data_IF_215948213163
#
_entry.id   IF_215948213163
#
_cell.length_a   1.000
_cell.length_b   1.000
_cell.length_c   1.000
_cell.angle_alpha   90.00
_cell.angle_beta   90.00
_cell.angle_gamma   90.00
#
_symmetry.space_group_name_H-M   'P 1'
#
loop_
_entity.id
_entity.type
_entity.pdbx_description
1 polymer ?
#
# COMPACT_ATOMS: atom_id res chain seq x y z
N UNK A 1 9.84 -16.77 -23.97
CA UNK A 1 8.58 -15.99 -23.14
C UNK A 1 8.06 -16.55 -22.53
N UNK A 2 8.31 -16.81 -21.12
CA UNK A 2 7.77 -17.51 -20.31
C UNK A 2 7.00 -16.98 -19.11
N UNK A 3 5.53 -17.07 -19.92
CA UNK A 3 4.21 -16.37 -18.97
C UNK A 3 4.50 -16.02 -17.47
N UNK A 4 4.51 -15.29 -16.75
CA UNK A 4 4.63 -14.62 -15.08
C UNK A 4 3.52 -15.66 -15.13
N UNK A 5 3.76 -16.71 -13.92
CA UNK A 5 3.16 -17.83 -13.39
C UNK A 5 2.36 -16.76 -12.04
N UNK A 6 1.61 -15.38 -11.93
CA UNK A 6 0.91 -14.84 -11.18
C UNK A 6 -0.31 -15.72 -11.05
N UNK A 7 -0.32 -16.77 -10.31
CA UNK A 7 -1.99 -16.97 -10.36
C UNK A 7 -3.31 -16.45 -10.39
N UNK A 8 -4.01 -16.30 -10.86
CA UNK A 8 -5.24 -15.04 -10.57
C UNK A 8 -5.62 -15.01 -9.25
N UNK A 9 -5.50 -16.05 -8.36
CA UNK A 9 -5.73 -15.71 -7.06
C UNK A 9 -4.60 -14.90 -6.16
N UNK A 10 -3.74 -14.30 -6.62
CA UNK A 10 -2.57 -13.56 -6.02
C UNK A 10 -3.15 -12.14 -6.34
N UNK A 11 -3.95 -11.91 -7.25
CA UNK A 11 -4.24 -10.47 -7.56
C UNK A 11 -5.22 -10.04 -6.64
N UNK A 12 -6.09 -11.27 -6.51
CA UNK A 12 -7.43 -10.88 -5.94
C UNK A 12 -7.33 -11.15 -4.15
N UNK A 13 -6.08 -11.33 -3.93
CA UNK A 13 -5.49 -11.51 -2.60
C UNK A 13 -5.58 -10.43 -1.51
N UNK A 14 -6.91 -10.63 -0.23
CA UNK A 14 -7.11 -9.86 0.65
C UNK A 14 -6.37 -10.01 1.59
N UNK A 15 -4.92 -11.14 1.80
CA UNK A 15 -4.26 -11.02 3.26
C UNK A 15 -2.87 -10.34 1.62
N UNK A 16 -2.33 -9.44 2.99
CA UNK A 16 -1.22 -8.57 2.07
C UNK A 16 -0.25 -9.55 2.75
N UNK A 17 0.18 -10.17 2.78
CA UNK A 17 1.58 -11.47 2.67
C UNK A 17 1.27 -11.98 1.40
N UNK A 18 2.30 -11.87 0.10
CA UNK A 18 2.64 -13.02 -0.65
C UNK A 18 3.67 -13.48 -0.63
N UNK A 19 3.61 -15.15 -0.53
CA UNK A 19 4.01 -16.44 -0.63
C UNK A 19 4.64 -16.34 -1.66
N UNK A 20 4.38 -15.77 -3.02
CA UNK A 20 4.43 -15.88 -4.25
C UNK A 20 5.43 -15.08 -4.45
N UNK A 21 6.62 -15.53 -5.35
CA UNK A 21 7.91 -15.06 -5.83
C UNK A 21 7.55 -14.20 -7.30
N UNK A 22 6.27 -13.75 -7.81
CA UNK A 22 5.85 -13.80 -9.52
C UNK A 22 6.02 -12.31 -9.63
N UNK A 23 5.35 -12.04 -8.42
CA UNK A 23 4.96 -10.51 -8.46
C UNK A 23 5.70 -9.62 -7.23
N UNK A 24 6.46 -10.00 -6.60
CA UNK A 24 7.39 -9.62 -5.90
C UNK A 24 6.53 -8.23 -4.71
N UNK A 25 5.17 -8.75 -5.10
CA UNK A 25 4.10 -7.94 -3.80
C UNK A 25 3.66 -7.07 -4.62
N UNK A 26 4.22 -6.50 -5.81
CA UNK A 26 3.37 -5.16 -6.18
C UNK A 26 2.15 -5.50 -6.72
N UNK A 27 1.44 -6.63 -7.05
CA UNK A 27 0.27 -6.76 -7.77
C UNK A 27 -0.52 -7.49 -6.52
N UNK A 28 0.19 -7.31 -4.89
CA UNK A 28 -0.47 -8.28 -4.33
C UNK A 28 -1.24 -7.19 -2.60
N UNK A 29 -2.47 -7.44 -2.31
CA UNK A 29 -3.16 -6.53 -1.59
C UNK A 29 -3.96 -5.55 -1.91
N UNK A 30 -3.36 -4.57 -2.72
CA UNK A 30 -4.04 -3.48 -2.85
C UNK A 30 -5.09 -3.67 -4.04
N UNK A 31 -5.02 -4.86 -5.01
CA UNK A 31 -5.69 -4.93 -6.22
C UNK A 31 -6.88 -5.47 -5.48
N UNK A 32 -6.92 -6.73 -4.65
CA UNK A 32 -7.91 -7.53 -3.76
C UNK A 32 -9.01 -5.93 -2.76
N UNK A 33 -8.75 -5.35 -2.85
CA UNK A 33 -9.36 -4.22 -1.66
C UNK A 33 -10.12 -2.90 -2.46
N UNK A 34 -9.39 -3.07 -3.63
CA UNK A 34 -9.77 -1.80 -4.38
C UNK A 34 -10.81 -2.18 -5.06
N UNK A 35 -10.99 -3.96 -5.81
CA UNK A 35 -11.58 -4.51 -6.46
C UNK A 35 -13.13 -5.07 -5.18
N UNK A 36 -13.07 -5.33 -4.14
CA UNK A 36 -13.60 -5.34 -3.26
C UNK A 36 -14.84 -4.11 -2.78
N UNK A 37 -13.85 -2.58 -3.11
CA UNK A 37 -14.86 -1.37 -2.98
C UNK A 37 -15.63 -1.07 -4.49
N UNK A 38 -14.98 -1.82 -5.72
CA UNK A 38 -16.14 -1.76 -6.27
C UNK A 38 -17.26 -2.78 -6.63
N UNK A 39 -17.31 -3.79 -5.42
CA UNK A 39 -18.24 -4.86 -5.46
C UNK A 39 -20.12 -4.51 -4.58
N UNK A 40 -20.40 -5.17 -4.46
CA UNK A 40 -22.08 -4.63 -3.88
C UNK A 40 -21.75 -4.30 -2.12
N UNK A 41 -22.58 -3.67 -1.85
CA UNK A 41 -22.04 -3.64 0.03
C UNK A 41 -22.51 -5.14 0.72
N UNK A 42 -23.23 -5.80 -0.07
CA UNK A 42 -23.09 -6.94 0.90
C UNK A 42 -22.16 -8.08 1.04
N UNK A 43 -21.10 -8.19 -0.72
CA UNK A 43 -19.63 -8.57 -0.33
C UNK A 43 -19.13 -7.82 0.45
N UNK A 44 -18.97 -6.50 0.99
CA UNK A 44 -18.26 -5.97 1.85
C UNK A 44 -18.88 -6.47 3.58
N UNK A 45 -19.99 -6.19 3.53
CA UNK A 45 -20.33 -6.98 4.97
C UNK A 45 -20.29 -8.20 5.05
N UNK A 46 -20.30 -9.61 4.22
CA UNK A 46 -19.92 -10.71 4.18
C UNK A 46 -18.20 -10.87 4.59
N UNK A 47 -17.51 -9.78 4.15
CA UNK A 47 -15.81 -9.95 4.43
C UNK A 47 -15.63 -9.29 6.03
N UNK A 48 -16.68 -8.06 5.96
CA UNK A 48 -16.36 -7.77 7.68
C UNK A 48 -16.70 -8.43 8.56
N UNK A 49 -18.11 -9.46 8.53
CA UNK A 49 -18.38 -10.40 8.86
C UNK A 49 -17.19 -11.47 9.08
N UNK A 50 -16.75 -11.91 8.24
CA UNK A 50 -16.04 -13.26 8.30
C UNK A 50 -14.21 -12.77 8.89
N UNK A 51 -13.64 -11.27 8.69
CA UNK A 51 -12.98 -10.93 9.43
C UNK A 51 -13.31 -10.75 11.06
N UNK A 52 -14.22 -10.32 11.75
CA UNK A 52 -14.71 -10.56 12.87
C UNK A 52 -14.54 -11.50 13.52
N UNK A 53 -14.99 -13.12 12.40
CA UNK A 53 -15.47 -14.22 13.22
C UNK A 53 -13.89 -14.61 13.30
N UNK A 54 -12.03 -14.20 13.36
CA UNK A 54 -11.33 -14.40 13.51
C UNK A 54 -10.71 -13.66 14.40
N UNK A 55 -11.85 -12.81 14.95
CA UNK A 55 -11.10 -12.11 16.32
C UNK A 55 -11.15 -13.12 17.83
N UNK A 56 -9.49 -12.98 18.30
CA UNK A 56 -9.41 -13.67 19.27
C UNK A 56 -10.02 -13.37 20.83
N UNK A 57 -10.67 -14.30 21.35
CA UNK A 57 -10.84 -13.70 23.00
C UNK A 57 -10.37 -14.49 24.35
N UNK A 58 -10.03 -14.10 25.20
CA UNK A 58 -9.93 -15.21 26.35
C UNK A 58 -11.03 -15.14 26.79
N UNK A 59 -10.64 -16.24 27.64
CA UNK A 59 -11.83 -17.20 28.69
C UNK A 59 -12.65 -15.95 28.90
N UNK A 60 -12.40 -15.44 29.40
CA UNK A 60 -13.64 -13.88 30.35
C UNK A 60 -14.19 -13.35 29.04
N UNK A 61 -13.88 -13.38 27.73
CA UNK A 61 -14.56 -12.55 26.73
C UNK A 61 -13.84 -11.32 26.15
N UNK A 62 -12.45 -10.83 27.12
CA UNK A 62 -11.56 -9.89 26.80
C UNK A 62 -10.79 -10.02 25.08
N UNK A 63 -10.78 -9.35 24.78
CA UNK A 63 -10.11 -9.16 23.27
C UNK A 63 -8.14 -9.98 24.06
N UNK A 64 -8.12 -10.62 23.16
CA UNK A 64 -6.35 -11.28 23.48
C UNK A 64 -5.64 -9.72 22.59
N UNK A 65 -4.64 -9.57 23.59
CA UNK A 65 -3.74 -8.69 22.63
C UNK A 65 -2.11 -9.71 22.19
N UNK A 66 -2.70 -9.86 20.96
CA UNK A 66 -1.60 -10.71 20.32
C UNK A 66 -1.24 -10.37 18.67
N UNK A 67 -0.56 -10.80 18.15
CA UNK A 67 -0.02 -10.36 17.10
C UNK A 67 -1.47 -11.08 15.87
N UNK A 68 -1.56 -11.85 15.49
CA UNK A 68 -3.13 -11.90 14.95
C UNK A 68 -4.64 -11.38 14.95
N UNK A 69 -4.75 -10.68 16.23
CA UNK A 69 -5.47 -9.79 16.35
C UNK A 69 -5.22 -8.31 15.85
N UNK A 70 -4.09 -8.42 16.00
CA UNK A 70 -3.37 -6.43 15.52
C UNK A 70 -3.70 -7.08 14.06
N UNK A 71 -3.58 -8.14 13.50
CA UNK A 71 -3.38 -7.82 11.75
C UNK A 71 -5.47 -7.64 11.70
N UNK A 72 -5.82 -8.53 12.56
CA UNK A 72 -7.60 -8.52 12.26
C UNK A 72 -8.03 -6.87 12.17
N UNK A 73 -7.27 -6.67 13.43
CA UNK A 73 -8.09 -4.68 13.41
C UNK A 73 -7.23 -4.36 12.18
N UNK A 74 -6.11 -4.39 11.61
CA UNK A 74 -5.71 -3.44 10.36
C UNK A 74 -6.73 -3.89 9.31
N UNK A 75 -7.15 -5.25 8.84
CA UNK A 75 -7.99 -5.81 8.27
C UNK A 75 -9.36 -5.04 7.76
N UNK A 76 -9.79 -5.41 9.29
CA UNK A 76 -10.99 -4.32 9.71
C UNK A 76 -10.72 -2.68 9.02
N UNK A 77 -9.46 -2.34 9.62
CA UNK A 77 -9.14 -0.25 9.13
C UNK A 77 -9.37 -0.46 7.25
N UNK A 78 -8.90 -1.49 6.83
CA UNK A 78 -8.67 -1.17 5.78
C UNK A 78 -10.05 -1.49 5.01
N UNK A 79 -10.90 -2.83 5.52
CA UNK A 79 -12.18 -2.54 4.66
C UNK A 79 -13.18 -1.23 5.29
N UNK A 80 -12.92 -0.74 6.05
CA UNK A 80 -13.37 0.86 6.61
C UNK A 80 -12.98 1.34 5.26
N UNK A 81 -11.35 1.48 4.89
CA UNK A 81 -11.19 2.35 4.01
C UNK A 81 -11.80 1.93 2.56
N UNK A 82 -11.80 0.65 2.37
CA UNK A 82 -12.83 0.15 1.28
C UNK A 82 -14.29 0.62 0.84
N UNK A 83 -14.70 0.45 2.18
CA UNK A 83 -15.92 1.47 2.57
C UNK A 83 -16.38 2.77 1.98
N UNK A 84 -15.03 3.21 2.45
CA UNK A 84 -14.98 4.82 2.20
C UNK A 84 -15.01 5.38 0.13
N UNK A 85 -13.96 4.27 -0.42
CA UNK A 85 -13.84 4.18 -1.48
C UNK A 85 -14.68 3.85 -2.52
N UNK A 86 -16.15 2.78 -2.04
CA UNK A 86 -16.97 2.98 -2.51
C UNK A 86 -17.93 3.81 -2.52
N UNK A 87 -18.09 4.63 -1.57
CA UNK A 87 -18.70 5.70 -1.41
C UNK A 87 -18.54 7.11 -1.95
N UNK A 88 -17.06 7.08 -2.47
CA UNK A 88 -16.02 8.27 -3.13
C UNK A 88 -16.24 7.85 -4.65
N UNK A 89 -16.34 6.49 -5.03
CA UNK A 89 -16.31 6.12 -6.57
C UNK A 89 -17.62 6.58 -7.16
N UNK A 90 -17.57 7.86 -8.09
CA UNK A 90 -18.64 8.08 -8.72
C UNK A 90 -19.25 6.60 -9.88
N UNK A 91 -20.55 7.05 -10.13
CA UNK A 91 -21.09 6.11 -10.90
C UNK A 91 -20.32 5.69 -12.04
N UNK A 92 -20.21 4.16 -12.35
CA UNK A 92 -19.28 3.34 -13.29
C UNK A 92 -20.52 3.36 -14.09
N UNK A 93 -20.20 3.12 -15.56
CA UNK A 93 -21.02 3.29 -16.63
C UNK A 93 -21.73 1.86 -16.60
N UNK A 94 -20.90 1.25 -15.98
CA UNK A 94 -21.14 -0.54 -16.36
C UNK A 94 -21.08 -1.44 -14.63
N UNK A 95 -21.20 -0.52 -13.74
CA UNK A 95 -22.37 -1.10 -12.26
C UNK A 95 -21.42 -1.70 -11.27
N UNK A 96 -20.90 -2.58 -11.79
CA UNK A 96 -19.66 -3.62 -10.51
C UNK A 96 -18.30 -3.90 -11.35
N UNK A 97 -17.89 -3.81 -12.50
CA UNK A 97 -16.55 -3.95 -13.03
C UNK A 97 -15.39 -2.88 -12.17
N UNK A 98 -14.36 -3.18 -11.80
CA UNK A 98 -13.27 -2.16 -12.12
C UNK A 98 -12.97 -2.23 -13.45
N UNK A 99 -12.70 -0.65 -13.86
CA UNK A 99 -12.00 -0.85 -15.22
C UNK A 99 -10.24 -0.80 -15.33
N UNK A 100 -10.48 -1.81 -16.52
CA UNK A 100 -9.16 -2.03 -16.85
C UNK A 100 -7.83 -1.43 -16.69
N UNK A 101 -7.89 -0.33 -16.79
CA UNK A 101 -7.00 0.98 -17.05
C UNK A 101 -7.35 2.45 -17.07
N UNK A 102 -7.27 3.08 -15.84
CA UNK A 102 -7.50 4.15 -15.33
C UNK A 102 -6.22 4.93 -15.95
N UNK A 103 -6.03 5.88 -17.09
CA UNK A 103 -5.30 6.91 -16.97
C UNK A 103 -4.97 8.18 -16.14
N UNK A 104 -3.81 8.28 -15.45
CA UNK A 104 -3.78 9.04 -14.49
C UNK A 104 -3.95 10.58 -14.40
N UNK A 105 -4.19 11.29 -15.64
CA UNK A 105 -4.23 12.16 -15.90
C UNK A 105 -6.33 12.16 -16.58
N UNK A 106 -6.76 10.91 -16.53
CA UNK A 106 -7.66 10.82 -17.25
C UNK A 106 -9.41 11.55 -16.16
N UNK A 107 -10.23 11.87 -16.23
CA UNK A 107 -11.48 12.15 -16.10
C UNK A 107 -11.57 11.37 -14.66
N UNK A 108 -11.88 10.27 -14.72
CA UNK A 108 -11.73 9.25 -13.55
C UNK A 108 -11.01 8.93 -12.53
N UNK A 109 -9.51 9.66 -12.99
CA UNK A 109 -8.66 9.59 -12.03
C UNK A 109 -8.98 10.49 -11.16
N UNK A 110 -9.85 11.93 -11.51
CA UNK A 110 -9.87 12.72 -10.67
C UNK A 110 -10.89 12.79 -10.31
N UNK A 111 -12.08 12.38 -10.36
CA UNK A 111 -13.30 12.75 -9.84
C UNK A 111 -13.72 12.24 -8.57
N UNK A 112 -12.76 11.14 -8.10
CA UNK A 112 -12.92 10.35 -6.51
C UNK A 112 -11.59 9.95 -6.24
N UNK A 113 -11.13 9.68 -4.56
CA UNK A 113 -10.38 9.14 -4.18
C UNK A 113 -10.70 7.86 -4.60
N UNK A 114 -11.18 6.78 -5.09
CA UNK A 114 -11.33 5.55 -5.66
C UNK A 114 -10.34 5.61 -7.15
N UNK A 115 -10.47 6.74 -7.70
CA UNK A 115 -9.93 6.73 -9.30
C UNK A 115 -8.39 7.35 -8.49
N UNK A 116 -7.99 7.76 -8.15
CA UNK A 116 -6.63 8.41 -7.68
C UNK A 116 -6.21 6.97 -7.35
N UNK A 117 -6.90 6.28 -6.50
CA UNK A 117 -6.12 5.31 -5.91
C UNK A 117 -5.49 4.01 -6.98
N UNK A 118 -6.67 3.79 -8.06
CA UNK A 118 -6.43 2.76 -8.79
C UNK A 118 -5.51 3.33 -9.41
N UNK A 119 -5.27 4.62 -10.18
CA UNK A 119 -4.52 5.49 -11.07
C UNK A 119 -2.89 5.24 -10.52
N UNK A 120 -3.00 5.74 -9.42
CA UNK A 120 -2.06 6.04 -8.78
C UNK A 120 -1.10 4.32 -8.20
N UNK A 121 -2.04 3.15 -8.10
CA UNK A 121 -1.44 1.78 -8.08
C UNK A 121 -1.25 1.54 -8.89
N UNK A 122 -1.99 1.47 -10.19
CA UNK A 122 -1.50 0.92 -11.69
C UNK A 122 -0.09 1.31 -12.05
N UNK A 123 0.08 3.45 -12.23
CA UNK A 123 1.13 3.10 -12.30
C UNK A 123 2.50 2.79 -11.27
N UNK A 124 2.41 3.38 -10.07
CA UNK A 124 3.55 3.44 -9.46
C UNK A 124 3.60 1.56 -9.53
N UNK A 125 2.67 0.92 -9.05
CA UNK A 125 3.09 -0.83 -8.35
C UNK A 125 2.97 -1.59 -9.49
N UNK A 126 1.77 -1.16 -10.63
CA UNK A 126 1.51 -2.55 -11.45
C UNK A 126 2.42 -2.30 -12.98
N UNK A 127 2.28 -1.25 -13.31
CA UNK A 127 3.19 -0.93 -14.54
C UNK A 127 4.60 -1.19 -14.19
N UNK A 128 5.08 -0.76 -13.07
CA UNK A 128 6.59 -0.79 -13.13
C UNK A 128 6.96 -2.37 -12.48
N UNK A 129 6.07 -3.09 -12.36
CA UNK A 129 6.66 -4.27 -11.92
C UNK A 129 7.83 -5.18 -13.24
N UNK A 130 6.66 -5.47 -14.10
CA UNK A 130 7.25 -5.40 -15.28
C UNK A 130 9.27 -5.38 -15.97
N UNK A 131 9.21 -4.01 -15.83
CA UNK A 131 10.28 -3.51 -15.82
C UNK A 131 11.54 -4.08 -14.29
N UNK A 132 10.77 -4.33 -13.42
CA UNK A 132 11.61 -4.70 -11.97
C UNK A 132 11.69 -6.01 -12.54
N UNK A 133 10.98 -6.55 -13.39
CA UNK A 133 10.90 -8.38 -13.34
C UNK A 133 11.88 -8.52 -14.44
N UNK A 134 12.03 -8.14 -15.50
CA UNK A 134 13.22 -7.94 -16.12
C UNK A 134 14.36 -7.77 -15.86
N UNK A 135 14.58 -6.65 -15.21
CA UNK A 135 15.84 -6.13 -14.38
C UNK A 135 16.58 -7.42 -13.63
N UNK A 136 15.37 -7.70 -12.55
CA UNK A 136 16.37 -9.22 -11.50
C UNK A 136 16.38 -10.14 -12.31
N UNK A 137 16.02 -10.47 -13.39
CA UNK A 137 15.76 -11.39 -14.38
C UNK A 137 17.43 -11.28 -15.27
N UNK A 138 17.59 -10.14 -15.58
CA UNK A 138 18.74 -9.66 -16.68
C UNK A 138 19.91 -9.98 -15.62
N UNK A 139 19.59 -9.09 -14.76
CA UNK A 139 21.49 -9.05 -13.58
C UNK A 139 21.24 -10.69 -12.41
N UNK A 140 20.22 -11.51 -12.54
CA UNK A 140 20.85 -12.35 -11.30
C UNK A 140 21.04 -13.81 -12.45
N UNK A 141 21.97 -14.46 -11.83
CA UNK A 141 22.64 -15.65 -12.86
C UNK A 141 21.51 -16.90 -12.63
N UNK A 142 20.79 -17.00 -11.44
CA UNK A 142 19.75 -18.42 -11.45
C UNK A 142 18.41 -17.88 -10.98
N UNK A 143 17.63 -19.22 -11.17
CA UNK A 143 16.16 -18.80 -11.19
C UNK A 143 16.00 -18.37 -9.54
N UNK A 144 16.62 -19.01 -8.48
CA UNK A 144 16.47 -19.00 -7.52
C UNK A 144 16.83 -17.82 -6.85
N UNK A 145 18.18 -17.53 -7.15
CA UNK A 145 18.63 -15.95 -6.23
C UNK A 145 17.16 -14.91 -6.81
N UNK A 146 17.10 -15.33 -8.14
CA UNK A 146 16.23 -13.89 -8.64
C UNK A 146 14.14 -14.32 -7.88
N UNK A 147 14.06 -15.03 -7.38
CA UNK A 147 12.95 -15.74 -6.52
C UNK A 147 13.13 -14.74 -5.40
N UNK A 148 14.50 -15.44 -4.94
CA UNK A 148 14.64 -14.43 -2.97
C UNK A 148 14.45 -13.18 -3.31
N UNK A 149 15.20 -12.76 -4.53
CA UNK A 149 15.04 -11.16 -4.78
C UNK A 149 13.54 -10.45 -5.25
N UNK A 150 13.01 -10.77 -5.97
CA UNK A 150 11.30 -10.89 -5.66
C UNK A 150 10.68 -11.17 -4.35
N UNK A 151 10.80 -11.90 -3.84
CA UNK A 151 10.36 -12.06 -2.41
C UNK A 151 10.79 -10.99 -1.40
N UNK A 152 12.08 -10.69 -1.20
CA UNK A 152 12.72 -9.64 -0.65
C UNK A 152 11.87 -8.39 -1.04
N UNK A 153 11.42 -7.90 -2.06
CA UNK A 153 10.70 -6.86 -2.55
C UNK A 153 9.25 -7.01 -1.98
N UNK A 154 8.79 -8.41 -1.65
CA UNK A 154 6.82 -8.90 -1.53
C UNK A 154 7.05 -8.36 -0.05
N UNK A 155 8.38 -7.81 0.55
CA UNK A 155 7.92 -7.57 2.07
C UNK A 155 7.90 -5.96 2.77
N UNK A 156 8.49 -5.56 2.49
CA UNK A 156 7.96 -3.98 3.10
C UNK A 156 8.51 -2.87 1.76
N UNK A 157 9.79 -3.35 1.02
CA UNK A 157 10.29 -2.41 -0.32
C UNK A 157 8.91 -0.98 -0.90
N UNK A 158 7.39 -1.90 -1.09
CA UNK A 158 6.82 -1.01 -1.80
C UNK A 158 5.90 -0.16 -0.90
N UNK A 159 5.84 -0.92 0.40
CA UNK A 159 5.44 -0.04 1.68
C UNK A 159 5.98 1.19 2.05
N UNK A 160 7.32 0.54 2.13
CA UNK A 160 8.53 1.71 2.34
C UNK A 160 8.43 2.70 0.92
N UNK A 161 8.58 2.55 -0.10
CA UNK A 161 8.43 3.40 -1.11
C UNK A 161 7.23 4.83 -0.84
N UNK A 162 6.19 4.04 -0.57
CA UNK A 162 4.94 4.87 -0.64
C UNK A 162 5.25 5.56 0.89
N UNK A 163 5.96 5.21 2.16
CA UNK A 163 6.09 6.01 3.06
C UNK A 163 7.08 7.35 2.65
N UNK A 164 7.96 6.94 2.38
CA UNK A 164 9.45 7.68 1.80
C UNK A 164 8.86 8.81 0.60
N UNK A 165 7.17 8.46 -0.54
CA UNK A 165 7.19 9.31 -0.89
C UNK A 165 5.86 10.57 -0.18
N UNK A 166 5.36 9.92 0.92
CA UNK A 166 4.26 10.54 1.91
C UNK A 166 5.26 11.78 3.03
N UNK A 167 6.45 11.09 3.33
CA UNK A 167 7.23 12.07 4.38
C UNK A 167 7.32 12.65 3.41
N UNK A 168 8.19 12.53 1.84
CA UNK A 168 8.99 13.71 1.11
C UNK A 168 7.02 14.57 1.23
N UNK A 169 6.47 14.57 0.71
CA UNK A 169 4.83 15.44 0.47
C UNK A 169 5.02 16.35 1.67
N UNK A 170 4.53 15.47 2.66
CA UNK A 170 4.21 16.05 4.59
C UNK A 170 5.38 17.73 4.67
N UNK A 171 6.94 16.94 3.87
CA UNK A 171 7.69 18.05 4.19
C UNK A 171 8.19 19.20 3.48
N UNK A 172 6.89 19.46 1.93
CA UNK A 172 7.37 20.67 1.29
C UNK A 172 6.08 21.97 1.21
N UNK A 173 6.53 22.70 1.15
CA UNK A 173 6.15 23.47 1.08
C UNK A 173 5.15 24.19 -0.04
N UNK A 174 5.57 24.05 -1.04
CA UNK A 174 5.59 24.20 -2.65
C UNK A 174 5.54 23.25 -3.43
N UNK A 175 5.21 23.28 -4.84
CA UNK A 175 4.82 22.14 -5.83
C UNK A 175 6.32 22.17 -6.32
N UNK A 176 6.97 22.91 -6.65
CA UNK A 176 8.43 23.25 -7.26
C UNK A 176 9.29 22.31 -6.15
N UNK A 177 9.36 22.60 -5.22
CA UNK A 177 10.12 21.49 -4.83
C UNK A 177 9.87 19.81 -5.13
N UNK A 178 8.83 19.47 -5.36
CA UNK A 178 8.40 18.46 -4.96
C UNK A 178 8.89 18.22 -6.33
N UNK A 179 9.29 18.70 -7.42
CA UNK A 179 9.80 17.99 -8.34
C UNK A 179 11.71 18.72 -8.54
N UNK A 180 11.79 18.32 -7.02
CA UNK A 180 13.81 18.77 -7.35
C UNK A 180 14.04 17.37 -6.90
N UNK A 181 15.56 17.42 -7.62
CA UNK A 181 16.63 16.10 -7.45
C UNK A 181 16.57 15.84 -6.42
N UNK A 182 16.29 16.69 -5.25
CA UNK A 182 16.70 16.30 -3.91
C UNK A 182 15.33 15.60 -3.00
N UNK A 183 14.28 15.57 -3.32
CA UNK A 183 12.86 14.26 -3.12
C UNK A 183 13.34 12.91 -3.40
N UNK A 184 14.04 12.65 -5.00
CA UNK A 184 14.06 11.89 -5.51
C UNK A 184 15.07 11.03 -4.86
N UNK A 185 16.25 11.96 -4.97
CA UNK A 185 17.30 11.79 -3.77
C UNK A 185 17.52 10.75 -2.73
N UNK A 186 16.26 11.50 -2.16
CA UNK A 186 15.64 11.23 -0.52
C UNK A 186 14.86 10.26 -0.54
N UNK A 187 14.14 9.92 -1.55
CA UNK A 187 13.32 8.38 -1.53
C UNK A 187 14.09 7.05 -1.96
N UNK A 188 15.45 7.43 -2.93
CA UNK A 188 16.13 6.42 -2.98
C UNK A 188 16.80 6.09 -2.03
N UNK A 189 17.52 6.77 -1.17
CA UNK A 189 18.32 6.66 -0.01
C UNK A 189 17.56 5.84 1.05
N UNK A 190 16.54 5.90 1.41
CA UNK A 190 15.13 5.27 1.75
C UNK A 190 14.97 3.97 1.44
N UNK A 191 14.29 3.46 -0.05
CA UNK A 191 14.66 2.62 -0.82
C UNK A 191 15.94 1.57 -0.83
N UNK A 192 16.98 2.07 -0.97
CA UNK A 192 18.36 1.61 -0.64
C UNK A 192 18.15 0.60 0.31
N UNK A 193 18.08 1.08 1.46
CA UNK A 193 18.20 1.01 2.65
C UNK A 193 17.36 -0.20 2.97
N UNK A 194 16.00 -0.42 2.79
CA UNK A 194 15.50 -1.43 2.56
C UNK A 194 15.80 -2.59 1.73
N UNK A 195 16.35 -2.54 0.28
CA UNK A 195 16.59 -3.40 -0.66
C UNK A 195 18.52 -3.64 0.27
N UNK A 196 18.81 -3.57 1.26
CA UNK A 196 19.93 -3.93 1.82
C UNK A 196 20.50 -5.55 1.78
N UNK A 197 19.60 -6.19 1.34
CA UNK A 197 19.77 -7.71 1.54
C UNK A 197 19.93 -8.38 -0.01
N UNK A 198 19.96 -7.36 -0.81
CA UNK A 198 20.77 -7.64 -2.68
C UNK A 198 21.56 -7.24 -3.10
N UNK A 199 22.12 -7.57 -3.68
CA UNK A 199 23.55 -6.81 -4.31
C UNK A 199 23.11 -5.79 -4.48
N UNK A 200 24.09 -4.59 -4.15
CA UNK A 200 24.15 -3.54 -4.70
C UNK A 200 23.58 -2.51 -6.23
N UNK A 201 24.29 -3.42 -7.06
CA UNK A 201 23.85 -2.98 -8.43
C UNK A 201 22.56 -3.38 -8.88
N UNK A 202 22.44 -4.36 -8.10
CA UNK A 202 20.39 -4.79 -8.33
C UNK A 202 19.57 -4.01 -7.34
N UNK A 203 20.20 -3.35 -6.11
CA UNK A 203 19.32 -2.78 -5.13
C UNK A 203 19.37 -1.27 -5.87
N UNK A 204 20.38 -0.73 -6.43
CA UNK A 204 20.76 0.80 -7.13
C UNK A 204 19.79 0.62 -8.41
N UNK A 205 19.95 -0.53 -9.61
CA UNK A 205 18.71 -0.68 -10.50
C UNK A 205 17.18 -0.83 -10.18
N UNK A 206 17.02 -1.40 -9.46
CA UNK A 206 15.40 -1.58 -9.12
C UNK A 206 15.05 -0.09 -8.36
N UNK A 207 15.90 0.47 -7.27
CA UNK A 207 15.61 1.76 -6.44
C UNK A 207 15.48 2.90 -7.79
N UNK A 208 16.05 2.49 -9.00
CA UNK A 208 16.09 3.70 -10.38
C UNK A 208 14.32 3.49 -10.91
N UNK A 209 14.23 2.33 -10.89
CA UNK A 209 13.13 1.87 -12.04
C UNK A 209 12.08 2.26 -11.45
N UNK A 210 11.72 2.10 -9.72
CA UNK A 210 10.58 1.69 -9.09
C UNK A 210 10.38 4.01 -8.83
N UNK A 211 11.32 4.17 -8.21
CA UNK A 211 11.63 5.95 -8.16
C UNK A 211 11.33 6.58 -9.63
N UNK A 212 11.66 6.71 -10.31
CA UNK A 212 11.30 6.76 -11.53
C UNK A 212 9.63 6.78 -11.96
N UNK A 213 9.19 5.49 -12.39
CA UNK A 213 8.14 5.27 -12.14
C UNK A 213 7.13 6.08 -10.96
N UNK A 214 7.22 6.00 -10.04
CA UNK A 214 6.87 6.61 -9.36
C UNK A 214 7.00 8.46 -9.42
N UNK A 215 7.84 9.16 -9.76
CA UNK A 215 8.25 10.38 -10.33
C UNK A 215 7.16 10.68 -11.57
N UNK A 216 7.41 10.11 -12.40
CA UNK A 216 6.37 10.14 -13.50
C UNK A 216 5.02 10.32 -13.35
N UNK A 217 4.04 8.72 -12.20
CA UNK A 217 3.07 9.32 -12.09
C UNK A 217 2.81 10.43 -11.38
N UNK A 218 3.42 11.29 -10.11
CA UNK A 218 3.52 12.33 -9.35
C UNK A 218 3.80 13.38 -10.70
N UNK A 219 4.37 13.49 -11.32
CA UNK A 219 4.41 14.73 -12.46
C UNK A 219 3.27 14.47 -13.33
N UNK A 220 2.35 13.34 -13.52
CA UNK A 220 0.95 13.42 -14.54
C UNK A 220 0.41 13.94 -13.31
N UNK A 221 0.55 13.46 -12.09
CA UNK A 221 -1.17 14.41 -11.37
C UNK A 221 -0.73 15.39 -10.91
N UNK A 222 0.35 16.30 -10.72
CA UNK A 222 0.77 17.69 -10.66
C UNK A 222 0.07 18.51 -11.93
N UNK A 223 0.76 17.83 -13.23
CA UNK A 223 0.04 18.62 -14.11
C UNK A 223 -1.16 18.50 -14.32
N UNK A 224 -2.08 17.48 -14.01
CA UNK A 224 -3.61 17.23 -14.23
C UNK A 224 -3.97 17.93 -12.83
N UNK A 225 -3.42 18.27 -12.03
CA UNK A 225 -4.19 18.44 -10.43
C UNK A 225 -3.59 19.84 -10.03
N UNK A 226 -2.73 20.64 -10.89
CA UNK A 226 -2.35 21.99 -10.13
C UNK A 226 -3.22 23.01 -9.75
N UNK A 227 -2.76 22.92 -8.62
CA UNK A 227 -1.95 23.87 -7.96
C UNK A 227 -1.72 22.60 -6.57
N UNK A 228 -2.44 21.69 -6.91
CA UNK A 228 -2.74 21.42 -5.13
C UNK A 228 -2.72 19.42 -5.70
N UNK A 229 -1.44 18.90 -5.17
CA UNK A 229 -1.26 17.41 -4.10
C UNK A 229 -1.33 18.05 -2.88
N UNK A 230 -2.83 18.31 -3.01
CA UNK A 230 -3.55 18.79 -1.23
C UNK A 230 -3.72 17.02 -0.18
N UNK A 231 -4.50 17.46 0.72
CA UNK A 231 -4.68 16.53 1.68
C UNK A 231 -5.71 15.07 1.23
N UNK A 232 -5.92 15.43 -0.73
CA UNK A 232 -6.62 13.90 -1.30
C UNK A 232 -5.38 12.84 -1.17
N UNK A 233 -4.30 13.51 -1.91
CA UNK A 233 -3.21 12.73 -2.85
C UNK A 233 -2.74 12.06 -1.49
N UNK A 234 -2.31 12.52 -0.62
CA UNK A 234 -1.47 12.12 1.02
C UNK A 234 -2.50 10.82 1.20
N UNK A 235 -3.75 11.63 1.02
CA UNK A 235 -5.32 10.27 1.93
C UNK A 235 -5.18 8.96 1.26
N UNK A 236 -4.72 9.45 -0.25
CA UNK A 236 -4.68 8.13 -1.47
C UNK A 236 -3.49 7.59 -0.94
N UNK A 237 -2.54 7.93 -1.16
CA UNK A 237 -0.98 7.34 -0.79
C UNK A 237 -0.53 6.75 0.43
N UNK A 238 -1.71 7.35 1.90
CA UNK A 238 -1.80 6.29 3.13
C UNK A 238 -2.55 5.28 2.56
N UNK A 239 -3.76 5.21 1.88
CA UNK A 239 -4.93 4.32 1.81
C UNK A 239 -4.25 3.38 1.02
N UNK A 240 -3.43 3.68 -0.04
CA UNK A 240 -2.29 3.00 -0.81
C UNK A 240 -1.40 1.92 0.08
N UNK A 241 -0.67 2.51 0.73
CA UNK A 241 0.93 2.31 1.63
C UNK A 241 -0.10 1.27 2.63
N UNK A 242 -1.08 1.54 3.16
CA UNK A 242 -2.19 0.68 3.84
C UNK A 242 -2.35 -0.91 3.70
N UNK A 243 -2.99 -0.94 2.38
CA UNK A 243 -3.35 -1.25 1.19
C UNK A 243 -2.18 -2.46 1.00
N UNK A 244 -1.01 -1.91 0.34
CA UNK A 244 0.51 -2.68 0.15
C UNK A 244 1.41 -3.16 1.08
N UNK A 245 0.98 -2.94 2.39
CA UNK A 245 1.97 -3.43 3.52
C UNK A 245 1.56 -4.95 4.05
N UNK A 246 2.29 -6.01 3.95
CA UNK A 246 2.40 -7.17 4.86
C UNK A 246 1.49 -7.60 5.99
N UNK A 247 2.18 -6.59 7.10
CA UNK A 247 2.23 -6.43 8.37
C UNK A 247 2.56 -4.98 8.81
N UNK A 248 1.53 -4.25 8.90
CA UNK A 248 1.25 -3.15 9.77
C UNK A 248 2.47 -2.89 11.40
N UNK A 249 2.26 -4.07 11.90
CA UNK A 249 3.29 -4.37 13.06
C UNK A 249 4.21 -4.70 13.01
N UNK A 250 5.01 -4.93 12.00
CA UNK A 250 6.33 -5.17 11.60
C UNK A 250 6.78 -3.66 11.41
N UNK A 251 6.34 -2.72 10.74
CA UNK A 251 6.48 -1.39 9.96
C UNK A 251 5.87 -0.03 10.48
N UNK A 252 6.69 0.51 11.34
CA UNK A 252 6.43 1.33 12.10
C UNK A 252 6.04 2.49 11.48
N UNK A 253 6.47 2.96 10.08
CA UNK A 253 6.57 4.11 9.56
C UNK A 253 4.82 4.41 8.88
N UNK A 254 4.67 3.19 8.75
CA UNK A 254 2.95 2.60 7.79
C UNK A 254 2.39 3.34 8.66
N UNK A 255 2.01 2.63 10.00
CA UNK A 255 1.30 3.08 11.29
C UNK A 255 1.52 4.46 10.94
N UNK A 256 2.88 5.04 11.58
CA UNK A 256 2.79 6.68 12.17
C UNK A 256 2.09 8.08 10.33
N UNK A 257 2.85 7.22 9.49
CA UNK A 257 2.46 8.49 8.61
C UNK A 257 1.71 7.14 7.41
N UNK A 258 1.02 6.75 7.84
CA UNK A 258 -0.54 5.95 6.50
C UNK A 258 -1.65 5.93 7.88
N UNK A 259 -1.97 4.72 8.96
CA UNK A 259 -2.55 4.17 9.18
C UNK A 259 -3.32 5.40 10.24
N UNK A 260 -2.57 5.76 10.94
CA UNK A 260 -2.84 7.14 12.06
C UNK A 260 -3.42 8.30 11.62
N UNK A 261 -3.00 9.28 10.50
CA UNK A 261 -3.52 9.71 10.25
C UNK A 261 -4.52 9.34 9.44
N UNK A 262 -4.79 8.27 8.48
CA UNK A 262 -6.37 7.64 7.95
C UNK A 262 -7.38 7.80 9.58
N UNK A 263 -7.22 6.89 10.98
CA UNK A 263 -7.64 6.92 11.24
C UNK A 263 -7.96 8.36 11.98
N UNK A 264 -7.60 9.36 12.09
CA UNK A 264 -7.40 10.84 12.77
C UNK A 264 -8.07 11.79 11.56
N UNK A 265 -8.25 11.18 10.34
CA UNK A 265 -9.19 11.70 8.78
C UNK A 265 -10.51 12.42 9.44
N UNK A 266 -10.82 13.64 8.96
CA UNK A 266 -11.93 14.48 9.40
C UNK A 266 -13.17 13.71 8.54
N UNK A 267 -12.88 13.05 8.06
CA UNK A 267 -13.66 12.32 6.72
C UNK A 267 -14.63 11.36 7.39
N UNK A 268 -13.21 10.54 8.29
CA UNK A 268 -14.11 9.54 9.35
C UNK A 268 -13.93 8.05 8.34
N UNK A 269 -12.88 8.26 7.35
CA UNK A 269 -12.57 6.89 6.60
C UNK A 269 -12.85 6.18 7.56
N UNK A 270 -11.64 5.76 8.62
CA UNK A 270 -11.85 4.45 9.24
C UNK A 270 -12.74 4.79 10.87
N UNK A 271 -13.58 3.96 11.06
CA UNK A 271 -14.79 3.88 12.15
C UNK A 271 -13.75 4.06 13.37
N UNK A 272 -14.75 4.86 14.64
CA UNK A 272 -14.38 5.09 15.28
C UNK A 272 -14.07 3.89 16.78
N UNK A 273 -14.83 2.37 16.45
CA UNK A 273 -14.66 1.75 16.63
C UNK A 273 -13.19 1.34 17.01
N UNK A 274 -13.28 0.98 15.14
CA UNK A 274 -12.00 0.05 14.67
C UNK A 274 -10.44 1.15 15.09
N UNK A 275 -10.93 2.42 14.93
CA UNK A 275 -9.78 3.09 15.36
C UNK A 275 -9.33 3.01 16.90
N UNK A 276 -10.43 2.93 17.91
CA UNK A 276 -10.18 2.46 19.44
C UNK A 276 -8.98 1.22 19.43
N UNK A 277 -9.74 0.20 18.58
CA UNK A 277 -9.13 -0.92 18.75
C UNK A 277 -7.48 -0.82 18.60
N UNK A 278 -7.56 -0.07 17.07
CA UNK A 278 -5.62 -0.81 16.77
C UNK A 278 -4.82 0.54 17.22
N UNK A 279 -5.49 1.87 18.07
CA UNK A 279 -4.74 2.71 18.66
C UNK A 279 -4.03 1.43 20.06
N UNK A 280 -5.43 1.19 20.65
CA UNK A 280 -5.29 0.42 21.41
C UNK A 280 -3.90 -0.59 21.75
N UNK A 281 -4.32 -1.49 20.55
CA UNK A 281 -3.21 -3.11 20.38
C UNK A 281 -2.02 -2.43 20.04
N UNK A 282 -1.97 -1.48 19.19
CA UNK A 282 -0.35 -1.03 19.01
C UNK A 282 0.18 -0.20 19.84
N UNK A 283 -0.32 0.90 20.70
CA UNK A 283 0.21 1.21 21.24
C UNK A 283 0.69 0.57 22.21
N UNK A 284 0.04 -0.32 22.70
CA UNK A 284 0.44 -1.93 24.05
C UNK A 284 1.71 -2.47 23.51
N UNK A 285 1.86 -2.28 21.85
CA UNK A 285 2.90 -3.16 21.18
C UNK A 285 3.80 -2.61 21.27
N UNK A 286 4.04 -1.43 21.15
CA UNK A 286 5.34 -0.60 20.51
C UNK A 286 5.91 -0.05 22.13
N UNK A 287 5.32 0.01 23.39
CA UNK A 287 5.78 -0.02 24.57
C UNK A 287 6.45 -1.42 24.60
N UNK A 288 6.35 -2.44 24.43
CA UNK A 288 6.82 -3.43 25.19
C UNK A 288 8.15 -3.51 24.27
N UNK A 289 7.84 -3.58 22.98
CA UNK A 289 9.18 -3.61 21.99
C UNK A 289 10.02 -2.37 22.35
N UNK A 290 10.00 -1.16 22.61
CA UNK A 290 10.71 -0.70 23.56
C UNK A 290 11.27 -0.73 24.67
N UNK A 291 10.81 -1.37 25.42
CA UNK A 291 11.00 -1.74 26.95
C UNK A 291 11.99 -2.63 26.53
N UNK A 292 11.95 -4.01 25.33
CA UNK A 292 12.24 -5.04 25.34
C UNK A 292 14.23 -4.86 24.57
N UNK A 293 14.26 -3.42 24.20
CA UNK A 293 15.48 -2.97 23.60
C UNK A 293 16.05 -2.25 24.27
N UNK A 294 15.49 -1.99 25.70
CA UNK A 294 16.18 -1.49 26.60
C UNK A 294 16.65 -1.95 27.56
N UNK A 295 16.87 -3.07 27.60
CA UNK A 295 17.28 -4.06 28.85
C UNK A 295 18.34 -5.42 28.29
#
# INVERSE_FOLDING_TARGET
MTGNTHRPNCANAQNPGCVCSGCGGALHGWQGWTELAYGTSQSRDNRRHRIELKIEKNRTGTLRFNAHNRQTFIDLARLDVTDHLSRTGGETPDGNRPPQRIDIAGPMARSSDRGRLSALAQTILEDSWEEVEAEIDRQVKNKQTARDAKRHLADHTWCGLLIALIRWIEKIDDAVQLLADKGEQFVKNVLTQHLSGLSKDLADAVTGIVVDSAWSALAKLLEAHFPLLGEDTLRVLRMLALFACPAVDRHPEVYEHAAKPLMSDGLKVVSDEIKTQVTSFFTAWWRRQSASASG
#
